data_IF_035785209946
#
_entry.id   IF_035785209946
#
_cell.length_a   1.000
_cell.length_b   1.000
_cell.length_c   1.000
_cell.angle_alpha   90.00
_cell.angle_beta   90.00
_cell.angle_gamma   90.00
#
_symmetry.space_group_name_H-M   'P 1'
#
loop_
_entity.id
_entity.type
_entity.pdbx_description
1 polymer ?
#
# COMPACT_ATOMS: atom_id res chain seq x y z
N UNK A 1 -8.07 -32.24 55.00
CA UNK A 1 -9.04 -32.63 54.01
C UNK A 1 -8.62 -34.01 53.24
N UNK A 2 -9.23 -34.95 53.89
CA UNK A 2 -9.46 -36.30 53.53
C UNK A 2 -9.25 -36.44 51.94
N UNK A 3 -8.22 -36.82 51.36
CA UNK A 3 -8.39 -37.46 50.27
C UNK A 3 -8.66 -38.59 49.90
N UNK A 4 -10.43 -39.00 49.88
CA UNK A 4 -9.97 -40.75 49.47
C UNK A 4 -9.29 -41.12 47.91
N UNK A 5 -8.66 -41.93 47.64
CA UNK A 5 -8.37 -42.90 47.26
C UNK A 5 -9.32 -43.45 46.62
N UNK A 6 -9.85 -43.02 45.56
CA UNK A 6 -10.49 -43.68 44.45
C UNK A 6 -9.92 -44.71 43.59
N UNK A 7 -10.06 -46.29 43.95
CA UNK A 7 -9.47 -47.08 42.85
C UNK A 7 -10.27 -47.24 41.69
N UNK A 8 -9.73 -46.53 40.46
CA UNK A 8 -10.12 -46.54 39.37
C UNK A 8 -9.85 -48.02 38.90
N UNK A 9 -9.41 -48.94 39.26
CA UNK A 9 -9.11 -50.27 38.80
C UNK A 9 -10.81 -50.76 38.51
N UNK A 10 -11.63 -50.41 39.24
CA UNK A 10 -12.83 -51.18 38.69
C UNK A 10 -13.98 -50.79 37.65
N UNK A 11 -12.61 -49.38 37.02
CA UNK A 11 -13.63 -48.94 36.26
C UNK A 11 -13.49 -48.98 34.77
N UNK A 12 -14.16 -48.96 34.05
CA UNK A 12 -13.99 -49.15 32.39
C UNK A 12 -14.79 -48.75 31.61
N UNK A 13 -14.10 -47.90 30.43
CA UNK A 13 -15.14 -47.48 28.99
C UNK A 13 -16.03 -48.44 28.89
N UNK A 14 -17.28 -47.88 28.71
CA UNK A 14 -18.88 -48.33 28.74
C UNK A 14 -19.40 -47.01 27.58
N UNK A 15 -20.37 -47.90 26.57
CA UNK A 15 -20.85 -47.26 25.33
C UNK A 15 -22.60 -47.50 25.75
N UNK A 16 -23.10 -46.24 25.91
CA UNK A 16 -24.23 -46.61 26.31
C UNK A 16 -24.93 -45.57 25.38
N UNK A 17 -25.98 -45.74 24.53
CA UNK A 17 -27.09 -45.26 23.60
C UNK A 17 -26.49 -43.91 22.87
N UNK A 18 -25.07 -44.54 22.45
CA UNK A 18 -24.09 -43.74 21.57
C UNK A 18 -23.22 -42.75 22.59
N UNK A 19 -23.09 -42.59 24.05
CA UNK A 19 -22.45 -41.71 24.89
C UNK A 19 -21.17 -42.32 25.16
N UNK A 20 -20.01 -42.06 26.01
CA UNK A 20 -19.69 -42.77 26.46
C UNK A 20 -19.10 -42.45 27.26
N UNK A 21 -18.81 -43.46 28.56
CA UNK A 21 -18.80 -42.85 29.97
C UNK A 21 -17.25 -44.04 30.47
N UNK A 22 -16.82 -43.65 31.34
CA UNK A 22 -16.01 -44.33 32.58
C UNK A 22 -16.66 -44.84 33.55
N UNK A 23 -16.96 -46.31 33.73
CA UNK A 23 -17.96 -46.56 35.01
C UNK A 23 -17.45 -47.71 35.39
N UNK A 24 -17.95 -48.00 36.36
CA UNK A 24 -17.89 -49.51 37.49
C UNK A 24 -18.98 -50.06 36.80
N UNK A 25 -18.92 -52.18 36.86
CA UNK A 25 -19.91 -52.22 36.15
C UNK A 25 -21.06 -52.81 36.75
N UNK A 26 -21.43 -51.83 38.25
CA UNK A 26 -22.52 -51.46 38.59
C UNK A 26 -22.85 -50.48 37.90
N UNK A 27 -22.39 -49.42 36.85
CA UNK A 27 -23.14 -48.55 36.04
C UNK A 27 -22.50 -47.00 37.65
N UNK A 28 -21.59 -47.27 38.57
CA UNK A 28 -21.33 -45.67 38.88
C UNK A 28 -20.40 -45.14 37.88
N UNK A 29 -20.62 -43.97 37.41
CA UNK A 29 -20.11 -43.00 36.49
C UNK A 29 -18.40 -42.58 37.41
N UNK A 30 -17.74 -42.40 36.57
CA UNK A 30 -16.58 -41.36 37.46
C UNK A 30 -16.89 -39.47 36.61
N UNK A 31 -16.44 -39.29 37.37
CA UNK A 31 -16.79 -37.93 37.11
C UNK A 31 -15.34 -36.69 37.13
N UNK A 32 -15.07 -36.25 36.23
CA UNK A 32 -14.07 -34.63 36.18
C UNK A 32 -13.14 -35.47 35.51
N UNK A 33 -11.71 -35.29 35.50
CA UNK A 33 -10.19 -35.29 34.89
C UNK A 33 -10.03 -36.92 35.49
N UNK A 34 -9.94 -37.30 34.14
CA UNK A 34 -9.66 -38.37 34.09
C UNK A 34 -8.34 -38.49 32.89
N UNK A 35 -7.16 -39.30 33.01
CA UNK A 35 -5.99 -39.85 32.63
C UNK A 35 -5.94 -41.25 32.48
N UNK A 36 -6.13 -41.32 30.67
CA UNK A 36 -5.96 -43.36 30.99
C UNK A 36 -5.15 -42.67 29.43
N UNK A 37 -3.77 -44.21 29.15
CA UNK A 37 -3.51 -44.20 28.12
C UNK A 37 -2.46 -42.80 27.84
N UNK A 38 -1.73 -42.05 28.43
CA UNK A 38 -1.07 -40.74 27.98
C UNK A 38 -1.94 -39.76 28.19
N UNK A 39 -3.27 -39.26 28.05
CA UNK A 39 -4.62 -38.53 27.65
C UNK A 39 -5.31 -38.40 28.63
N UNK A 40 -5.57 -37.44 28.70
CA UNK A 40 -6.39 -36.74 29.55
C UNK A 40 -8.23 -36.57 28.96
N UNK A 41 -9.03 -37.00 29.32
CA UNK A 41 -10.57 -36.92 29.48
C UNK A 41 -10.87 -36.00 30.29
N UNK A 42 -12.24 -35.42 29.99
CA UNK A 42 -13.48 -35.30 30.84
C UNK A 42 -14.86 -35.27 30.96
N UNK A 43 -15.08 -35.77 32.28
CA UNK A 43 -16.23 -36.78 32.54
C UNK A 43 -17.14 -36.02 33.47
N UNK A 44 -17.86 -35.29 32.54
CA UNK A 44 -18.62 -34.38 32.65
C UNK A 44 -19.68 -34.62 34.22
N UNK A 45 -19.29 -34.02 35.48
CA UNK A 45 -20.14 -33.91 36.80
C UNK A 45 -21.48 -33.80 36.48
N UNK A 46 -22.00 -32.52 35.79
CA UNK A 46 -23.08 -31.77 35.83
C UNK A 46 -23.70 -32.83 34.99
N UNK A 47 -23.43 -33.67 33.95
CA UNK A 47 -24.07 -34.35 32.65
C UNK A 47 -23.99 -35.55 33.27
N UNK A 48 -23.29 -36.42 34.73
CA UNK A 48 -23.57 -37.33 35.06
C UNK A 48 -22.55 -38.27 34.43
N UNK A 49 -21.34 -37.77 34.03
CA UNK A 49 -20.47 -38.41 33.92
C UNK A 49 -19.88 -38.89 32.77
N UNK A 50 -20.67 -38.04 31.55
CA UNK A 50 -20.60 -38.12 30.54
C UNK A 50 -19.44 -37.51 29.54
N UNK A 51 -18.61 -38.70 28.35
CA UNK A 51 -16.95 -38.03 28.47
C UNK A 51 -17.46 -36.96 27.13
N UNK A 52 -17.21 -35.63 27.43
CA UNK A 52 -16.70 -34.48 26.39
C UNK A 52 -16.02 -34.83 25.46
N UNK A 53 -16.54 -34.29 24.14
CA UNK A 53 -15.25 -33.81 22.77
C UNK A 53 -16.44 -32.24 22.54
N UNK A 54 -15.07 -31.87 21.52
CA UNK A 54 -15.57 -30.30 21.39
C UNK A 54 -14.97 -29.24 22.42
N UNK A 55 -15.11 -28.28 22.56
CA UNK A 55 -15.09 -26.92 23.02
C UNK A 55 -15.70 -27.44 24.69
N UNK A 56 -15.17 -27.24 26.13
CA UNK A 56 -16.03 -27.10 27.03
C UNK A 56 -15.34 -26.61 27.90
N UNK A 57 -15.88 -25.93 29.30
CA UNK A 57 -15.44 -25.51 30.37
C UNK A 57 -15.12 -26.51 31.56
N UNK A 58 -13.91 -26.93 31.98
CA UNK A 58 -13.63 -27.61 33.04
C UNK A 58 -13.07 -26.69 34.26
N UNK A 59 -13.80 -26.85 35.24
CA UNK A 59 -13.13 -25.84 36.38
C UNK A 59 -13.03 -24.56 35.95
N UNK A 60 -13.10 -23.77 35.60
CA UNK A 60 -13.23 -21.94 35.14
C UNK A 60 -12.22 -21.98 34.18
N UNK A 61 -11.86 -23.23 33.22
CA UNK A 61 -10.87 -22.62 32.34
C UNK A 61 -11.26 -23.52 30.61
N UNK A 62 -11.83 -23.19 29.78
CA UNK A 62 -12.34 -23.81 28.85
C UNK A 62 -10.70 -24.88 28.17
N UNK A 63 -11.32 -25.82 27.69
CA UNK A 63 -10.33 -27.18 27.13
C UNK A 63 -11.46 -27.50 25.77
N UNK A 64 -10.44 -27.80 24.89
CA UNK A 64 -10.65 -29.02 23.49
C UNK A 64 -10.49 -30.32 23.62
N UNK A 65 -11.66 -31.22 23.11
CA UNK A 65 -11.22 -32.37 23.23
C UNK A 65 -11.84 -32.86 21.83
N UNK A 66 -11.15 -33.59 20.94
CA UNK A 66 -11.06 -34.17 19.98
C UNK A 66 -12.38 -35.54 19.91
N UNK A 67 -12.51 -36.01 18.59
CA UNK A 67 -13.60 -36.71 18.87
C UNK A 67 -13.65 -38.06 19.54
N UNK A 68 -12.21 -38.64 20.21
CA UNK A 68 -12.28 -39.42 20.98
C UNK A 68 -12.42 -39.19 22.72
N UNK A 69 -12.63 -37.86 22.95
CA UNK A 69 -12.64 -36.87 23.34
C UNK A 69 -11.46 -37.02 24.53
N UNK A 70 -10.49 -37.37 23.57
CA UNK A 70 -9.17 -36.47 24.52
C UNK A 70 -8.59 -35.03 24.08
N UNK A 71 -8.35 -35.17 25.54
CA UNK A 71 -7.72 -33.43 25.97
C UNK A 71 -6.97 -33.16 24.33
N UNK A 72 -6.99 -31.64 23.52
CA UNK A 72 -5.84 -31.53 23.05
C UNK A 72 -4.99 -30.43 23.55
N UNK A 73 -3.42 -29.78 23.24
CA UNK A 73 -2.54 -29.65 23.45
C UNK A 73 -1.99 -28.87 21.89
N UNK A 74 -1.58 -27.80 22.02
CA UNK A 74 -1.40 -26.81 20.94
C UNK A 74 -2.29 -26.29 20.17
N UNK A 75 -1.99 -25.80 19.09
CA UNK A 75 -2.87 -25.50 17.91
C UNK A 75 -4.14 -26.27 17.74
N UNK A 76 -5.26 -25.64 17.79
CA UNK A 76 -6.68 -26.42 17.27
C UNK A 76 -7.65 -25.16 16.82
N UNK A 77 -7.96 -26.14 15.45
CA UNK A 77 -8.76 -25.43 14.57
C UNK A 77 -10.18 -25.89 14.44
N UNK A 78 -11.21 -24.86 14.61
CA UNK A 78 -12.73 -25.31 15.14
C UNK A 78 -13.42 -24.06 14.06
N UNK A 79 -14.22 -24.89 13.00
CA UNK A 79 -15.23 -23.90 12.27
C UNK A 79 -14.45 -22.48 11.68
N UNK A 80 -13.00 -22.83 11.27
CA UNK A 80 -12.45 -21.90 10.67
C UNK A 80 -12.13 -20.97 11.88
N UNK A 81 -12.14 -21.00 13.04
CA UNK A 81 -11.62 -20.14 14.30
C UNK A 81 -10.11 -20.76 14.67
N UNK A 82 -8.85 -20.29 15.69
CA UNK A 82 -8.04 -20.58 15.52
C UNK A 82 -7.87 -20.83 16.59
N UNK A 83 -7.31 -21.46 17.87
CA UNK A 83 -7.15 -21.47 19.27
C UNK A 83 -5.78 -22.29 19.64
N UNK A 84 -5.44 -21.52 20.77
CA UNK A 84 -4.32 -22.68 21.19
C UNK A 84 -4.75 -22.72 22.57
N UNK A 85 -4.51 -24.14 22.95
CA UNK A 85 -4.30 -25.40 23.98
C UNK A 85 -2.74 -25.26 24.65
N UNK A 86 -2.63 -24.63 25.66
CA UNK A 86 -1.28 -23.99 26.31
C UNK A 86 -1.58 -26.05 26.67
N UNK A 87 0.24 -26.07 27.45
CA UNK A 87 0.64 -27.19 27.86
C UNK A 87 0.34 -27.93 28.99
N UNK A 88 -1.17 -27.48 29.63
CA UNK A 88 -2.12 -28.20 30.59
C UNK A 88 -3.32 -28.02 29.94
N UNK A 89 -3.18 -27.76 28.62
CA UNK A 89 -4.50 -28.28 27.74
C UNK A 89 -5.21 -26.91 27.58
N UNK A 90 -5.36 -26.03 29.10
CA UNK A 90 -6.16 -25.04 29.22
C UNK A 90 -6.08 -23.86 27.80
N UNK A 91 -7.35 -23.34 26.88
CA UNK A 91 -7.02 -22.85 26.22
C UNK A 91 -6.71 -20.97 26.93
N UNK A 92 -5.43 -20.57 25.45
CA UNK A 92 -4.73 -19.39 25.73
C UNK A 92 -6.18 -18.36 25.85
N UNK A 93 -6.53 -16.99 26.60
CA UNK A 93 -7.31 -16.12 26.74
C UNK A 93 -5.90 -14.99 27.03
N UNK A 94 -6.59 -13.81 25.61
CA UNK A 94 -5.67 -12.08 25.91
C UNK A 94 -4.51 -12.66 25.41
N UNK A 95 -3.72 -11.39 25.57
CA UNK A 95 -2.16 -11.78 24.88
C UNK A 95 -1.42 -12.97 25.39
N UNK A 96 -0.73 -13.42 24.30
CA UNK A 96 -0.05 -14.61 24.52
C UNK A 96 1.04 -15.07 23.76
N UNK A 97 2.45 -15.27 24.29
CA UNK A 97 3.72 -15.51 23.22
C UNK A 97 3.68 -17.01 23.15
N UNK A 98 3.28 -17.57 22.10
CA UNK A 98 3.33 -19.10 21.29
C UNK A 98 4.89 -19.24 20.74
N UNK A 99 5.55 -19.90 21.38
CA UNK A 99 7.23 -20.01 19.86
C UNK A 99 7.20 -19.28 19.92
N UNK A 100 7.82 -18.05 21.29
CA UNK A 100 8.26 -16.68 20.60
C UNK A 100 7.26 -15.26 19.72
N UNK A 101 6.32 -16.47 19.06
CA UNK A 101 5.67 -15.44 18.57
C UNK A 101 4.66 -14.92 19.74
N UNK A 102 4.19 -13.64 19.25
CA UNK A 102 2.89 -13.32 20.38
C UNK A 102 1.69 -13.02 19.29
N UNK A 103 0.72 -13.91 20.21
CA UNK A 103 -0.68 -13.92 19.46
C UNK A 103 -1.85 -12.71 20.50
N UNK A 104 -3.00 -12.80 19.94
CA UNK A 104 -4.23 -12.33 20.77
C UNK A 104 -5.31 -13.45 21.08
N UNK A 105 -5.52 -13.56 21.98
CA UNK A 105 -6.96 -14.21 22.16
C UNK A 105 -8.08 -13.71 22.85
N UNK A 106 -9.50 -13.94 22.32
CA UNK A 106 -10.23 -12.90 22.89
C UNK A 106 -10.51 -14.35 24.18
N UNK A 107 -10.51 -12.97 25.52
CA UNK A 107 -10.44 -13.46 26.68
C UNK A 107 -11.73 -14.48 26.82
N UNK A 108 -12.83 -14.30 26.62
CA UNK A 108 -14.12 -15.20 27.00
C UNK A 108 -13.97 -16.61 26.48
N UNK A 109 -14.22 -16.32 24.59
CA UNK A 109 -14.04 -17.93 24.38
C UNK A 109 -12.77 -18.22 24.11
N UNK A 110 -11.70 -17.73 23.89
CA UNK A 110 -10.35 -18.08 23.64
C UNK A 110 -9.92 -18.41 22.28
N UNK A 111 -10.66 -17.48 21.10
CA UNK A 111 -10.65 -17.59 19.90
C UNK A 111 -9.31 -16.23 19.61
N UNK A 112 -8.80 -17.42 18.74
CA UNK A 112 -7.77 -16.27 18.36
C UNK A 112 -8.16 -15.04 17.45
N UNK A 113 -7.86 -13.61 17.81
CA UNK A 113 -8.25 -12.69 17.24
C UNK A 113 -6.91 -12.18 16.22
N UNK A 114 -7.22 -11.63 15.38
CA UNK A 114 -6.90 -10.42 13.97
C UNK A 114 -6.75 -9.11 14.03
N UNK A 115 -6.01 -8.26 13.14
CA UNK A 115 -6.51 -6.97 13.41
C UNK A 115 -5.53 -6.48 14.45
N UNK A 116 -6.38 -4.68 14.57
CA UNK A 116 -5.80 -4.57 15.72
C UNK A 116 -6.35 -4.93 16.90
N UNK A 117 -4.65 -5.55 17.42
CA UNK A 117 -4.92 -5.50 19.06
C UNK A 117 -3.65 -4.94 19.76
N UNK A 118 -4.27 -5.19 21.27
CA UNK A 118 -2.55 -4.39 22.13
C UNK A 118 -2.43 -5.63 22.92
N UNK A 119 -0.85 -5.97 22.52
CA UNK A 119 0.12 -6.68 22.93
C UNK A 119 0.13 -7.34 24.86
N UNK A 120 0.63 -8.02 24.84
CA UNK A 120 1.06 -7.86 26.63
C UNK A 120 1.48 -7.13 27.28
N UNK A 121 2.23 -6.09 25.93
CA UNK A 121 3.36 -5.05 26.75
C UNK A 121 2.26 -3.65 26.29
N UNK A 122 1.36 -3.25 26.11
CA UNK A 122 0.45 -2.69 26.06
C UNK A 122 0.78 -1.94 24.54
N UNK A 123 1.46 -2.42 23.62
CA UNK A 123 1.49 -2.04 22.02
C UNK A 123 0.52 -2.25 21.42
N UNK A 124 -0.08 -1.56 20.67
CA UNK A 124 -0.87 -1.68 19.52
C UNK A 124 -0.29 -1.97 18.46
N UNK A 125 -0.83 -3.44 18.24
CA UNK A 125 -0.20 -4.09 16.68
C UNK A 125 -1.05 -4.69 16.01
N UNK A 126 -1.33 -4.92 14.55
CA UNK A 126 -1.97 -5.28 13.80
C UNK A 126 -1.24 -6.96 13.40
N UNK A 127 -2.65 -7.59 14.04
CA UNK A 127 -2.35 -9.26 13.98
C UNK A 127 -3.21 -9.85 12.56
N UNK A 128 -2.07 -10.52 11.60
CA UNK A 128 -2.79 -11.66 10.58
C UNK A 128 -3.11 -12.76 11.48
N UNK A 129 -3.00 -13.72 10.18
CA UNK A 129 -3.22 -15.28 11.10
C UNK A 129 -2.37 -16.43 11.83
N UNK A 130 -1.19 -14.99 11.56
CA UNK A 130 0.16 -15.99 12.01
C UNK A 130 0.94 -15.20 13.04
N UNK A 131 0.05 -14.18 13.92
CA UNK A 131 0.63 -13.19 14.91
C UNK A 131 1.02 -11.86 14.34
N UNK A 132 1.79 -11.01 14.77
CA UNK A 132 1.88 -9.37 14.00
C UNK A 132 2.04 -9.53 12.29
N UNK A 133 1.49 -8.56 11.84
CA UNK A 133 1.73 -8.89 10.12
C UNK A 133 3.24 -8.07 10.09
N UNK A 134 3.54 -8.99 8.98
CA UNK A 134 5.08 -8.44 8.60
C UNK A 134 5.03 -8.38 7.03
N UNK A 135 4.83 -7.33 6.40
CA UNK A 135 4.61 -6.89 5.07
C UNK A 135 3.32 -5.99 4.99
N UNK A 136 2.63 -6.09 3.57
CA UNK A 136 1.87 -5.26 3.18
C UNK A 136 0.43 -5.80 3.67
N UNK A 137 -0.45 -4.91 4.17
CA UNK A 137 -1.72 -4.97 4.85
C UNK A 137 -2.63 -3.93 4.11
N UNK A 138 -3.84 -4.92 4.09
CA UNK A 138 -4.70 -3.82 3.48
C UNK A 138 -5.54 -4.15 4.67
N UNK A 139 -5.61 -2.28 5.30
CA UNK A 139 -6.84 -2.32 6.29
C UNK A 139 -7.44 -1.07 5.88
N UNK A 140 -9.01 -1.44 6.37
CA UNK A 140 -9.95 -0.03 5.84
C UNK A 140 -9.79 0.92 4.72
N UNK A 141 -9.30 -0.20 3.59
CA UNK A 141 -9.52 0.49 2.56
C UNK A 141 -8.15 1.18 1.96
N UNK A 142 -7.07 1.13 2.78
CA UNK A 142 -5.68 1.54 2.42
C UNK A 142 -4.86 0.52 2.60
N UNK A 143 -3.79 0.40 2.02
CA UNK A 143 -2.29 -0.39 2.26
C UNK A 143 -1.47 0.57 3.18
N UNK A 144 -0.55 -0.26 4.10
CA UNK A 144 0.28 -0.31 4.82
C UNK A 144 0.94 -1.23 4.97
N UNK A 145 2.37 -0.51 4.74
CA UNK A 145 3.96 -1.79 5.48
C UNK A 145 4.01 -1.87 7.18
N UNK A 146 3.95 -2.91 7.05
CA UNK A 146 3.76 -3.68 8.76
C UNK A 146 5.40 -4.30 9.39
N UNK A 147 5.97 -3.89 10.27
CA UNK A 147 7.27 -4.31 10.72
C UNK A 147 7.05 -4.55 11.96
N UNK A 148 6.56 -6.14 12.29
CA UNK A 148 6.00 -6.89 13.90
C UNK A 148 4.91 -6.34 14.01
N UNK A 149 4.01 -6.20 13.15
CA UNK A 149 2.15 -5.68 13.08
C UNK A 149 2.90 -3.74 13.26
N UNK A 150 3.02 -3.16 13.46
CA UNK A 150 3.56 -1.88 13.48
C UNK A 150 3.24 -1.40 12.15
N UNK A 151 2.69 -0.53 11.58
CA UNK A 151 2.46 0.55 10.46
C UNK A 151 3.43 1.14 10.19
N UNK A 152 4.67 0.94 9.11
CA UNK A 152 5.64 1.52 8.86
C UNK A 152 5.28 3.17 8.26
N UNK A 153 6.12 4.24 8.52
CA UNK A 153 5.60 5.70 7.98
C UNK A 153 7.44 5.65 6.98
N UNK A 154 7.54 6.75 6.41
CA UNK A 154 8.43 7.12 5.41
C UNK A 154 8.71 6.15 3.83
N UNK A 155 10.13 6.71 3.70
CA UNK A 155 10.24 5.50 2.55
C UNK A 155 10.41 4.47 2.89
N UNK A 156 10.07 3.25 2.13
CA UNK A 156 9.96 2.01 1.70
C UNK A 156 10.73 1.79 0.75
N UNK A 157 12.02 0.57 0.54
CA UNK A 157 12.29 -0.06 -0.21
C UNK A 157 12.06 -1.37 -0.43
N UNK A 158 11.16 -2.13 -1.25
CA UNK A 158 10.87 -3.37 -1.21
C UNK A 158 10.58 -3.81 -2.21
N UNK A 159 10.71 -5.14 -2.90
CA UNK A 159 10.13 -5.95 -3.96
C UNK A 159 11.06 -4.84 -5.25
N UNK A 160 11.99 -4.20 -4.99
CA UNK A 160 12.47 -3.43 -6.75
C UNK A 160 11.98 -2.52 -6.54
N UNK A 161 11.21 -1.81 -5.72
CA UNK A 161 10.33 -0.56 -5.36
C UNK A 161 10.53 0.37 -4.49
N UNK A 162 10.25 1.63 -4.77
CA UNK A 162 10.25 2.79 -3.90
C UNK A 162 8.77 2.98 -3.57
N UNK A 163 8.55 3.38 -2.36
CA UNK A 163 6.71 3.26 -1.68
C UNK A 163 7.51 4.60 -0.92
N UNK A 164 5.97 5.43 -0.42
CA UNK A 164 5.74 6.22 0.31
C UNK A 164 4.54 6.04 1.22
N UNK A 165 5.20 5.53 2.23
CA UNK A 165 3.89 5.62 3.19
C UNK A 165 4.06 6.29 4.29
N UNK A 166 2.76 7.43 3.89
CA UNK A 166 2.50 8.66 4.51
C UNK A 166 2.38 8.94 5.97
N UNK A 167 3.63 9.50 6.42
CA UNK A 167 3.71 10.05 8.34
C UNK A 167 2.04 10.24 8.96
N UNK A 168 1.90 11.83 8.27
CA UNK A 168 0.58 12.32 8.73
C UNK A 168 -0.49 11.69 8.19
N UNK A 169 -0.33 10.43 7.53
CA UNK A 169 -1.68 9.87 7.36
C UNK A 169 -1.59 8.17 8.37
N UNK A 170 -0.86 8.39 9.03
CA UNK A 170 -0.01 7.10 9.84
C UNK A 170 0.38 6.02 9.17
N UNK A 171 1.29 6.10 7.92
CA UNK A 171 1.85 4.97 7.14
C UNK A 171 0.86 4.30 6.38
N UNK A 172 -0.21 5.47 5.60
CA UNK A 172 -0.93 4.92 4.43
C UNK A 172 0.26 5.35 3.28
N UNK A 173 0.06 3.75 2.36
CA UNK A 173 0.90 3.96 1.24
C UNK A 173 -0.03 4.96 -0.42
N UNK A 174 0.64 5.78 -0.61
CA UNK A 174 0.74 6.49 -1.51
C UNK A 174 0.78 6.54 -2.78
N UNK A 175 -0.50 6.81 -3.75
CA UNK A 175 -0.62 6.66 -5.21
C UNK A 175 -0.84 8.19 -5.64
N UNK A 176 -0.16 8.06 -6.60
CA UNK A 176 -0.06 9.33 -7.30
C UNK A 176 0.78 10.76 -7.07
N UNK A 177 0.38 11.99 -7.47
CA UNK A 177 1.55 12.76 -6.78
C UNK A 177 1.41 13.13 -5.62
N UNK A 178 2.73 13.21 -4.83
CA UNK A 178 3.03 13.30 -3.77
C UNK A 178 3.93 14.34 -3.23
N UNK A 179 3.83 15.17 -1.70
CA UNK A 179 5.17 15.57 -1.79
C UNK A 179 6.18 14.83 -0.73
N UNK A 180 7.08 14.63 -0.53
CA UNK A 180 8.15 13.84 0.15
C UNK A 180 8.90 14.06 0.58
N UNK A 181 9.08 14.92 1.32
CA UNK A 181 10.25 15.17 2.18
C UNK A 181 10.91 16.63 1.43
N UNK A 182 9.68 17.46 0.49
CA UNK A 182 10.00 18.60 -0.07
C UNK A 182 10.43 18.63 -1.31
N UNK A 183 10.50 17.43 -1.78
CA UNK A 183 10.19 17.31 -3.37
C UNK A 183 8.72 16.43 -3.62
N UNK A 184 8.57 16.87 -4.90
CA UNK A 184 7.21 16.06 -5.32
C UNK A 184 7.45 14.46 -6.44
N UNK A 185 6.72 13.52 -6.21
CA UNK A 185 7.09 12.51 -6.18
C UNK A 185 5.76 11.87 -7.06
N UNK A 186 6.06 11.03 -7.97
CA UNK A 186 4.91 10.18 -8.62
C UNK A 186 4.42 8.78 -7.88
N UNK A 187 3.90 8.21 -7.87
CA UNK A 187 3.26 6.81 -7.46
C UNK A 187 2.53 6.25 -8.26
N UNK A 188 2.59 5.00 -8.68
CA UNK A 188 1.36 4.22 -9.93
C UNK A 188 0.01 3.67 -8.75
N UNK A 189 -1.22 2.94 -9.18
CA UNK A 189 -2.27 2.27 -8.88
C UNK A 189 -1.55 1.41 -7.60
N UNK A 190 -0.41 0.40 -7.77
CA UNK A 190 0.36 -0.42 -6.76
C UNK A 190 0.87 0.32 -5.62
N UNK A 191 1.22 2.05 -5.97
CA UNK A 191 2.28 2.89 -4.45
C UNK A 191 3.90 2.57 -4.96
N UNK A 192 4.43 1.83 -6.25
CA UNK A 192 5.52 1.96 -6.39
C UNK A 192 5.75 3.46 -6.97
N UNK A 193 6.59 3.91 -6.84
CA UNK A 193 7.17 5.60 -6.93
C UNK A 193 7.98 5.20 -8.73
N UNK A 194 7.53 6.05 -9.48
CA UNK A 194 7.73 6.25 -10.86
C UNK A 194 9.27 6.78 -11.46
N UNK A 195 9.63 6.52 -12.37
CA UNK A 195 10.59 7.02 -13.22
C UNK A 195 10.46 7.02 -14.90
N UNK A 196 11.08 8.07 -15.37
CA UNK A 196 10.81 8.48 -16.55
C UNK A 196 9.36 9.61 -16.94
N UNK A 197 9.17 8.91 -17.91
CA UNK A 197 7.54 9.86 -18.69
C UNK A 197 6.36 9.30 -17.93
N UNK A 198 5.38 10.43 -17.27
CA UNK A 198 4.05 9.76 -16.43
C UNK A 198 3.04 10.68 -16.77
N UNK A 199 2.13 9.94 -17.33
CA UNK A 199 0.97 10.50 -18.08
C UNK A 199 -0.47 10.09 -16.92
N UNK A 200 -0.65 11.83 -16.42
CA UNK A 200 -1.64 11.49 -15.65
C UNK A 200 -3.04 12.89 -15.94
N UNK A 201 -4.39 12.06 -16.28
CA UNK A 201 -5.74 13.04 -16.79
C UNK A 201 -5.07 13.98 -17.70
N UNK A 202 -3.93 13.41 -18.72
CA UNK A 202 -4.15 13.71 -20.38
C UNK A 202 -2.24 14.95 -20.04
N UNK A 203 -1.87 14.95 -18.90
CA UNK A 203 -0.99 16.29 -18.25
C UNK A 203 0.24 15.12 -18.20
N UNK A 204 1.35 15.44 -18.80
CA UNK A 204 2.82 14.93 -19.01
C UNK A 204 3.31 15.58 -17.41
N UNK A 205 4.57 14.27 -17.10
CA UNK A 205 5.49 14.57 -15.89
C UNK A 205 6.64 14.35 -16.08
N UNK A 206 7.86 14.20 -15.80
CA UNK A 206 9.09 13.79 -15.60
C UNK A 206 9.53 13.16 -14.56
N UNK A 207 9.72 11.76 -13.88
CA UNK A 207 10.28 11.60 -12.90
C UNK A 207 11.37 11.15 -13.32
N UNK A 208 12.64 12.10 -12.39
CA UNK A 208 14.13 11.58 -13.08
C UNK A 208 14.39 10.51 -12.16
N UNK A 209 15.74 9.91 -12.56
CA UNK A 209 16.31 8.71 -12.06
C UNK A 209 16.33 8.54 -10.41
N UNK A 210 16.06 9.76 -9.70
CA UNK A 210 16.03 9.72 -8.34
C UNK A 210 14.26 9.51 -7.87
N UNK A 211 13.11 9.53 -9.06
CA UNK A 211 12.03 9.43 -8.85
C UNK A 211 11.46 11.18 -8.36
N UNK A 212 12.23 12.03 -8.02
CA UNK A 212 11.27 13.58 -8.42
C UNK A 212 11.33 13.97 -9.54
N UNK A 213 10.20 14.50 -9.17
CA UNK A 213 9.82 15.20 -10.23
C UNK A 213 10.21 16.61 -10.83
N UNK A 214 10.83 16.39 -12.29
CA UNK A 214 11.34 17.88 -12.59
C UNK A 214 10.99 19.03 -12.80
N UNK A 215 11.11 19.78 -13.38
CA UNK A 215 10.82 21.68 -12.80
C UNK A 215 11.46 22.22 -13.45
N UNK A 216 11.18 23.13 -14.38
CA UNK A 216 12.15 23.73 -15.52
C UNK A 216 12.68 23.29 -16.74
N UNK A 217 13.75 23.82 -16.72
CA UNK A 217 14.30 22.83 -18.67
C UNK A 217 14.92 21.33 -18.34
N UNK A 218 14.66 20.77 -19.01
CA UNK A 218 15.18 18.77 -18.58
C UNK A 218 15.31 19.16 -20.14
N UNK A 219 16.56 18.21 -20.15
CA UNK A 219 17.03 17.86 -21.33
C UNK A 219 17.26 15.95 -21.55
N UNK A 220 16.91 16.16 -22.47
CA UNK A 220 16.63 14.41 -22.82
C UNK A 220 17.67 14.00 -23.70
N UNK A 221 19.11 13.12 -23.92
CA UNK A 221 19.96 13.29 -24.74
C UNK A 221 19.62 14.09 -26.05
N UNK A 222 19.70 15.83 -25.74
CA UNK A 222 19.75 16.54 -26.66
C UNK A 222 18.80 17.45 -27.00
N UNK A 223 16.96 16.22 -26.76
CA UNK A 223 15.90 16.84 -27.02
C UNK A 223 15.81 17.80 -25.30
N UNK A 224 15.35 18.85 -25.74
CA UNK A 224 14.38 20.10 -24.14
C UNK A 224 13.53 19.82 -24.30
N UNK A 225 12.72 19.67 -23.05
CA UNK A 225 11.58 19.88 -22.75
C UNK A 225 11.78 21.04 -21.41
N UNK A 226 10.55 21.40 -21.42
CA UNK A 226 10.21 22.10 -19.77
C UNK A 226 8.74 21.90 -19.20
N UNK A 227 9.23 21.35 -18.07
CA UNK A 227 8.31 21.32 -16.65
C UNK A 227 8.21 22.63 -16.10
N UNK A 228 6.63 22.57 -16.09
CA UNK A 228 6.10 23.91 -14.98
C UNK A 228 6.77 23.87 -13.18
N UNK A 229 7.50 25.02 -13.31
CA UNK A 229 8.20 24.78 -12.03
C UNK A 229 7.21 24.67 -10.51
N UNK A 230 5.90 25.35 -10.64
CA UNK A 230 4.68 25.13 -9.76
C UNK A 230 3.86 24.04 -10.15
N UNK A 231 3.86 23.27 -10.89
CA UNK A 231 2.64 22.14 -11.32
C UNK A 231 3.61 21.26 -11.57
N UNK A 232 5.00 21.12 -12.10
CA UNK A 232 5.73 19.83 -12.99
C UNK A 232 5.27 19.47 -14.62
N UNK A 233 4.12 20.10 -14.74
CA UNK A 233 3.85 19.81 -15.95
C UNK A 233 4.07 19.89 -17.05
N UNK A 234 3.98 18.89 -18.56
CA UNK A 234 4.98 18.97 -19.24
C UNK A 234 4.36 20.42 -20.33
N UNK A 235 4.65 21.08 -20.34
CA UNK A 235 4.62 22.68 -21.62
C UNK A 235 4.44 21.71 -23.14
N UNK A 236 3.53 22.25 -23.89
CA UNK A 236 3.33 22.07 -25.21
C UNK A 236 2.83 23.29 -25.62
N UNK A 237 2.71 23.33 -26.73
CA UNK A 237 2.21 24.65 -27.89
C UNK A 237 3.45 26.06 -27.19
N UNK A 238 3.19 27.39 -27.27
CA UNK A 238 3.45 28.30 -26.95
C UNK A 238 3.24 28.66 -25.42
N UNK A 239 4.83 28.46 -25.30
CA UNK A 239 5.29 28.99 -23.28
C UNK A 239 6.16 29.89 -23.27
N UNK A 240 5.73 30.56 -21.82
CA UNK A 240 7.14 31.59 -21.98
C UNK A 240 8.14 30.62 -20.38
N UNK A 241 9.28 30.52 -20.64
CA UNK A 241 10.24 30.17 -19.92
C UNK A 241 11.30 31.40 -19.38
N UNK A 242 10.99 31.59 -18.10
CA UNK A 242 12.06 32.58 -17.47
C UNK A 242 12.31 34.50 -18.59
N UNK A 243 11.10 34.31 -18.91
CA UNK A 243 10.93 36.13 -20.00
C UNK A 243 11.39 35.34 -21.16
N UNK A 244 11.61 34.12 -21.50
CA UNK A 244 11.66 34.18 -22.89
C UNK A 244 10.52 33.63 -23.60
N UNK A 245 9.69 33.62 -24.82
CA UNK A 245 8.84 32.48 -25.34
C UNK A 245 9.50 31.52 -26.10
N UNK A 246 9.55 30.43 -26.28
CA UNK A 246 9.17 28.97 -26.78
C UNK A 246 7.92 28.16 -27.26
N UNK A 247 8.27 27.23 -28.50
CA UNK A 247 7.38 26.60 -28.60
C UNK A 247 7.59 25.18 -28.66
N UNK A 248 7.30 24.38 -27.72
CA UNK A 248 6.94 23.52 -27.71
C UNK A 248 6.13 22.38 -28.09
N UNK A 249 6.07 21.47 -29.38
CA UNK A 249 5.61 20.47 -29.82
C UNK A 249 4.43 19.38 -28.96
N UNK A 250 4.02 18.73 -29.58
CA UNK A 250 2.88 18.16 -28.88
C UNK A 250 3.19 16.96 -28.28
N UNK A 251 4.85 16.41 -28.78
CA UNK A 251 5.63 15.43 -27.83
C UNK A 251 6.47 16.28 -26.49
N UNK A 252 6.00 17.31 -26.66
CA UNK A 252 6.87 18.93 -25.66
C UNK A 252 7.90 19.10 -25.72
N UNK A 253 9.06 18.51 -27.11
CA UNK A 253 9.79 18.62 -27.36
C UNK A 253 9.90 20.34 -28.00
N UNK A 254 10.68 20.88 -27.46
CA UNK A 254 11.65 22.64 -27.85
C UNK A 254 11.69 22.65 -29.46
N UNK A 255 11.15 23.76 -29.86
CA UNK A 255 11.33 23.63 -31.23
C UNK A 255 12.16 24.49 -31.73
N UNK A 256 12.99 24.53 -32.64
CA UNK A 256 13.66 25.76 -33.43
C UNK A 256 13.58 25.53 -35.01
N UNK A 257 13.90 26.92 -35.24
CA UNK A 257 14.22 27.06 -36.47
C UNK A 257 12.23 28.04 -36.93
N UNK A 258 11.94 27.78 -38.21
CA UNK A 258 10.36 27.75 -38.59
C UNK A 258 9.40 26.88 -37.91
N UNK A 259 8.34 27.29 -36.72
CA UNK A 259 7.01 26.92 -36.74
C UNK A 259 5.67 27.63 -36.95
N UNK A 260 5.41 26.20 -37.57
CA UNK A 260 3.80 26.79 -38.20
C UNK A 260 2.73 26.31 -37.42
N UNK A 261 1.98 26.97 -36.87
CA UNK A 261 0.95 26.47 -35.91
C UNK A 261 -0.40 27.31 -36.49
N UNK A 262 -1.93 27.08 -36.36
CA UNK A 262 -2.84 27.33 -36.85
C UNK A 262 -3.02 28.66 -37.95
N UNK A 263 -1.90 28.33 -38.65
CA UNK A 263 -1.97 28.93 -40.02
C UNK A 263 -1.12 30.21 -39.90
N UNK A 264 -0.17 30.48 -38.41
CA UNK A 264 0.40 31.49 -38.42
C UNK A 264 1.81 30.77 -38.23
N UNK A 265 2.83 31.54 -38.93
CA UNK A 265 4.56 30.87 -38.54
C UNK A 265 4.78 31.88 -37.31
N UNK A 266 6.02 31.40 -36.94
CA UNK A 266 7.11 31.65 -35.65
C UNK A 266 8.27 31.30 -35.97
N UNK A 267 9.19 32.15 -35.53
CA UNK A 267 10.54 32.23 -35.47
C UNK A 267 11.47 31.63 -34.26
N UNK A 268 11.63 30.33 -33.90
CA UNK A 268 12.84 29.97 -32.77
C UNK A 268 14.13 29.95 -33.21
N UNK A 269 14.87 30.51 -32.72
CA UNK A 269 16.21 30.58 -32.69
C UNK A 269 16.71 29.04 -32.79
N UNK A 270 17.95 29.03 -32.48
CA UNK A 270 19.13 28.14 -32.21
C UNK A 270 19.02 27.58 -30.30
N UNK A 271 18.63 29.08 -30.09
CA UNK A 271 18.09 28.66 -28.53
C UNK A 271 16.63 28.04 -27.77
N UNK A 272 16.13 27.82 -29.16
CA UNK A 272 14.75 27.75 -29.03
C UNK A 272 13.57 29.29 -28.90
N UNK A 273 14.54 30.56 -28.36
CA UNK A 273 13.89 31.67 -28.05
C UNK A 273 12.97 31.59 -29.26
N UNK A 274 11.71 32.56 -29.12
CA UNK A 274 10.99 33.17 -30.15
C UNK A 274 11.56 34.34 -30.44
N UNK A 275 11.81 34.60 -31.45
CA UNK A 275 12.17 35.69 -32.16
C UNK A 275 10.99 36.74 -32.21
N UNK A 276 11.27 38.15 -31.87
CA UNK A 276 10.77 39.39 -31.84
C UNK A 276 11.27 40.44 -32.44
N UNK A 277 10.34 41.02 -33.92
CA UNK A 277 10.98 42.10 -34.17
C UNK A 277 11.15 41.86 -35.96
N UNK A 278 12.90 42.05 -36.17
CA UNK A 278 13.81 41.98 -37.35
C UNK A 278 14.16 40.77 -37.13
N UNK A 279 13.83 39.86 -38.28
CA UNK A 279 14.59 38.40 -38.47
C UNK A 279 15.36 38.34 -39.89
N UNK A 280 16.56 37.91 -39.51
CA UNK A 280 17.22 37.32 -40.77
C UNK A 280 17.54 36.26 -40.98
N UNK A 281 16.75 35.96 -41.83
CA UNK A 281 16.50 34.08 -42.05
C UNK A 281 16.72 33.50 -43.62
N UNK A 282 17.50 32.64 -43.62
CA UNK A 282 17.87 31.93 -45.37
C UNK A 282 18.12 33.08 -46.23
N UNK A 283 18.52 33.94 -46.01
CA UNK A 283 19.25 35.19 -46.93
C UNK A 283 17.90 36.30 -47.24
N UNK A 284 16.45 36.15 -46.46
CA UNK A 284 15.87 37.52 -46.42
C UNK A 284 15.39 38.01 -44.74
N UNK A 285 14.44 39.00 -44.56
CA UNK A 285 14.37 39.52 -43.81
C UNK A 285 12.70 38.88 -43.80
N UNK A 286 12.58 39.10 -42.50
CA UNK A 286 10.95 38.74 -41.79
C UNK A 286 10.81 39.94 -40.54
N UNK A 287 9.76 40.07 -40.93
CA UNK A 287 9.39 40.72 -38.74
C UNK A 287 8.19 40.07 -38.13
N UNK A 288 8.81 39.20 -37.12
CA UNK A 288 7.92 38.75 -36.47
C UNK A 288 7.19 39.59 -35.20
N UNK A 289 5.87 40.04 -35.27
CA UNK A 289 5.00 40.94 -34.31
C UNK A 289 6.05 40.75 -32.81
N UNK A 290 5.95 42.17 -32.52
CA UNK A 290 7.10 41.74 -30.84
C UNK A 290 5.79 41.35 -29.55
N UNK A 291 4.76 41.65 -29.70
CA UNK A 291 4.20 41.33 -28.98
C UNK A 291 3.50 39.71 -29.00
N UNK A 292 3.17 39.14 -30.20
CA UNK A 292 2.93 37.84 -30.30
C UNK A 292 4.00 36.56 -30.91
N UNK A 293 4.78 37.34 -30.92
CA UNK A 293 5.65 36.36 -32.01
C UNK A 293 5.46 35.82 -33.26
N UNK A 294 4.29 36.60 -33.98
CA UNK A 294 3.46 35.96 -35.40
C UNK A 294 4.23 36.47 -36.31
N UNK A 295 4.72 35.92 -37.56
CA UNK A 295 5.28 36.51 -38.94
C UNK A 295 4.47 37.07 -39.14
N UNK A 296 4.74 38.04 -39.98
CA UNK A 296 3.55 39.45 -40.75
C UNK A 296 3.81 38.97 -42.46
N UNK A 297 2.58 38.97 -42.62
CA UNK A 297 2.56 39.10 -44.50
C UNK A 297 2.14 40.74 -44.68
N UNK A 298 1.90 40.47 -46.03
CA UNK A 298 1.33 42.07 -46.52
C UNK A 298 2.03 43.06 -46.01
N UNK A 299 1.21 44.16 -46.42
CA UNK A 299 1.81 45.57 -46.08
C UNK A 299 1.33 45.75 -44.13
N UNK A 300 2.69 46.19 -44.35
CA UNK A 300 2.73 46.22 -42.15
C UNK A 300 3.30 47.85 -42.15
N UNK A 301 2.72 48.55 -41.33
CA UNK A 301 3.56 49.95 -40.64
C UNK A 301 4.27 49.34 -39.25
N UNK A 302 5.50 49.62 -39.77
CA UNK A 302 6.25 49.41 -38.29
C UNK A 302 6.91 50.74 -38.27
N UNK A 303 7.05 51.29 -36.99
CA UNK A 303 7.75 52.38 -36.47
C UNK A 303 7.15 53.92 -37.32
N UNK A 304 6.07 54.03 -38.02
CA UNK A 304 6.02 55.01 -38.91
C UNK A 304 6.32 54.67 -40.02
N UNK A 305 6.64 53.60 -40.54
CA UNK A 305 7.66 53.12 -42.30
C UNK A 305 6.77 51.94 -42.57
N UNK A 306 5.65 52.05 -43.66
CA UNK A 306 5.48 50.72 -44.65
C UNK A 306 6.58 49.90 -44.89
N UNK A 307 6.16 48.54 -44.48
CA UNK A 307 6.69 47.75 -45.03
C UNK A 307 5.87 46.93 -45.92
N UNK A 308 6.50 46.17 -47.32
CA UNK A 308 6.04 44.92 -47.63
C UNK A 308 6.16 43.94 -47.25
N UNK A 309 5.30 42.72 -47.07
CA UNK A 309 6.21 41.08 -47.02
C UNK A 309 5.06 40.46 -47.67
N UNK A 310 5.89 39.48 -48.95
CA UNK A 310 5.66 38.66 -49.73
C UNK A 310 4.42 37.43 -48.41
N UNK A 311 3.88 36.38 -49.48
CA UNK A 311 2.83 35.93 -48.67
C UNK A 311 3.76 34.36 -47.86
N UNK A 312 5.28 34.34 -47.81
CA UNK A 312 5.78 33.36 -47.26
C UNK A 312 6.80 33.98 -46.39
N UNK A 313 6.05 35.77 -46.19
CA UNK A 313 6.57 36.62 -45.24
C UNK A 313 8.30 37.08 -45.43
N UNK A 314 8.90 36.85 -46.31
CA UNK A 314 10.08 37.73 -46.75
C UNK A 314 9.87 39.18 -47.42
N UNK A 315 10.51 40.37 -46.64
CA UNK A 315 10.25 41.58 -47.04
C UNK A 315 10.91 41.62 -48.19
N UNK A 316 10.12 42.16 -49.26
CA UNK A 316 10.13 42.60 -50.32
C UNK A 316 11.33 43.97 -51.00
N UNK A 317 11.88 44.79 -50.17
CA UNK A 317 12.96 45.79 -50.03
C UNK A 317 12.30 46.95 -50.24
#
# INVERSE_FOLDING_TARGET
MNYAYVDVSLYYWQLKEGTWYYATSDGKAYTGWLRQGGAWYWLDPDAGGVMVTGLHECNGSLYWFNSSGAMATGWVLDGGTWYYATGSGALARGPVSVGGVPYCFDVRTGAMLTGYQTDAQGVRRYFGNCGPLNGWGFVDGSWYWFADGIASTGWLYTGGSWYWLEPDAGGVMATGLHACNGAAYWFNASGAMATGWVLDGGTWYYATGSGALASGWLNLNGTWYWLDPSTHAMATGLHGCNGSMYWFNGSGSMATGWVLDGGTWYYATSSGALTSGWAYVGGAWYWLDPSTHAMTTGVQEIDGVKYSFASNGAWLG
#
